data_IF_923340771592
#
_entry.id   IF_923340771592
#
_cell.length_a   1.000
_cell.length_b   1.000
_cell.length_c   1.000
_cell.angle_alpha   90.00
_cell.angle_beta   90.00
_cell.angle_gamma   90.00
#
_symmetry.space_group_name_H-M   'P 1'
#
loop_
_entity.id
_entity.type
_entity.pdbx_description
1 polymer ?
#
# COMPACT_ATOMS: atom_id res chain seq x y z
N UNK A 1 -31.05 17.22 -20.92
CA UNK A 1 -30.83 16.21 -19.78
C UNK A 1 -29.91 15.46 -19.85
N UNK A 2 -29.01 15.77 -18.64
CA UNK A 2 -27.48 15.39 -18.41
C UNK A 2 -27.47 14.49 -17.30
N UNK A 3 -28.14 12.85 -17.42
CA UNK A 3 -28.38 11.66 -16.19
C UNK A 3 -27.15 11.19 -16.34
N UNK A 4 -25.88 11.46 -16.87
CA UNK A 4 -24.68 10.84 -16.51
C UNK A 4 -23.77 10.40 -15.75
N UNK A 5 -23.66 11.85 -14.68
CA UNK A 5 -22.18 12.43 -14.73
C UNK A 5 -22.60 11.86 -13.12
N UNK A 6 -24.18 11.98 -12.49
CA UNK A 6 -24.02 11.71 -11.00
C UNK A 6 -23.45 10.08 -10.30
N UNK A 7 -24.22 9.34 -11.14
CA UNK A 7 -24.10 7.34 -10.82
C UNK A 7 -22.49 7.51 -10.57
N UNK A 8 -21.66 7.79 -12.03
CA UNK A 8 -20.31 7.60 -12.27
C UNK A 8 -19.69 8.22 -11.08
N UNK A 9 -20.00 9.56 -10.96
CA UNK A 9 -18.79 10.03 -9.33
C UNK A 9 -19.76 9.22 -8.06
N UNK A 10 -20.97 9.18 -7.49
CA UNK A 10 -20.73 8.21 -6.61
C UNK A 10 -20.30 6.80 -7.07
N UNK A 11 -20.02 6.08 -7.94
CA UNK A 11 -19.54 4.97 -8.31
C UNK A 11 -18.14 5.06 -8.33
N UNK A 12 -17.28 6.26 -8.73
CA UNK A 12 -16.08 6.56 -8.48
C UNK A 12 -15.25 6.70 -6.70
N UNK A 13 -16.40 7.64 -6.36
CA UNK A 13 -16.25 7.44 -4.28
C UNK A 13 -16.48 6.30 -3.82
N UNK A 14 -17.37 5.19 -4.34
CA UNK A 14 -17.47 4.05 -3.66
C UNK A 14 -16.16 3.00 -3.84
N UNK A 15 -15.49 2.95 -5.25
CA UNK A 15 -14.35 2.46 -5.68
C UNK A 15 -13.06 3.20 -5.21
N UNK A 16 -13.27 3.66 -4.64
CA UNK A 16 -11.47 4.60 -4.21
C UNK A 16 -11.48 4.31 -2.28
N UNK A 17 -12.60 3.52 -1.98
CA UNK A 17 -12.50 3.43 -0.38
C UNK A 17 -12.14 2.17 -0.40
N UNK A 18 -11.97 0.88 -1.15
CA UNK A 18 -11.97 -0.19 -0.72
C UNK A 18 -10.17 -0.45 -1.09
N UNK A 19 -9.40 -1.41 -0.63
CA UNK A 19 -8.55 -2.38 -0.45
C UNK A 19 -8.74 -3.32 -0.34
N UNK A 20 -8.38 -4.34 -1.38
CA UNK A 20 -9.30 -5.34 -1.48
C UNK A 20 -10.47 -5.58 -1.48
N UNK A 21 -10.89 -6.57 -0.69
CA UNK A 21 -12.73 -6.29 0.21
C UNK A 21 -12.54 -5.58 1.20
N UNK A 22 -11.64 -5.05 2.06
CA UNK A 22 -11.78 -4.21 2.81
C UNK A 22 -12.35 -3.02 2.51
N UNK A 23 -13.25 -2.21 2.96
CA UNK A 23 -13.39 -0.86 3.05
C UNK A 23 -12.58 -0.18 3.91
N UNK A 24 -12.66 1.32 3.92
CA UNK A 24 -11.63 2.00 4.51
C UNK A 24 -12.22 2.31 5.81
N UNK A 25 -14.13 2.45 5.57
CA UNK A 25 -14.75 2.48 6.99
C UNK A 25 -14.67 1.10 8.08
N UNK A 26 -14.55 -0.04 7.29
CA UNK A 26 -13.87 -1.31 8.13
C UNK A 26 -12.40 -1.23 8.90
N UNK A 27 -11.53 -0.64 8.04
CA UNK A 27 -10.09 -0.67 8.22
C UNK A 27 -10.31 0.60 9.49
N UNK A 28 -10.81 1.83 9.24
CA UNK A 28 -11.29 2.81 10.72
C UNK A 28 -11.93 1.61 11.81
N UNK A 29 -13.10 1.22 11.72
CA UNK A 29 -13.37 0.46 13.06
C UNK A 29 -12.48 -0.76 13.76
N UNK A 30 -11.55 -0.98 13.40
CA UNK A 30 -10.15 -1.68 13.79
C UNK A 30 -9.32 -1.06 14.18
N UNK A 31 -8.85 0.26 13.41
CA UNK A 31 -8.19 1.26 13.94
C UNK A 31 -8.33 2.02 15.29
N UNK A 32 -7.60 1.77 16.57
CA UNK A 32 -7.51 2.31 17.59
C UNK A 32 -7.08 3.52 17.10
N UNK A 33 -7.38 5.31 17.69
CA UNK A 33 -6.87 6.53 17.95
C UNK A 33 -7.47 7.17 18.73
N UNK A 34 -6.60 8.36 18.91
CA UNK A 34 -6.46 8.80 20.51
C UNK A 34 -7.16 9.66 19.99
N UNK A 35 -7.91 11.12 21.44
CA UNK A 35 -9.31 11.74 20.80
C UNK A 35 -8.72 12.86 19.94
N UNK A 36 -7.52 13.05 19.99
CA UNK A 36 -6.54 14.10 19.24
C UNK A 36 -6.55 14.01 17.52
N UNK A 37 -6.78 12.28 17.44
CA UNK A 37 -7.03 12.16 15.76
C UNK A 37 -5.78 11.70 15.52
N UNK A 38 -4.88 11.17 16.25
CA UNK A 38 -3.56 10.72 16.29
C UNK A 38 -3.83 9.01 16.33
N UNK A 39 -2.55 8.43 16.11
CA UNK A 39 -2.24 6.96 16.08
C UNK A 39 -1.32 6.77 16.17
N UNK A 40 -1.03 5.22 16.54
CA UNK A 40 0.37 4.60 16.71
C UNK A 40 1.22 3.99 15.23
N UNK A 41 2.30 3.65 15.33
CA UNK A 41 2.76 2.48 13.78
C UNK A 41 1.51 1.26 14.53
N UNK A 42 2.04 0.78 15.76
CA UNK A 42 1.70 -0.29 16.57
C UNK A 42 0.04 -0.62 16.22
N UNK A 43 -0.95 0.10 16.63
CA UNK A 43 -2.56 0.59 16.39
C UNK A 43 -2.79 0.56 15.18
N UNK A 44 -2.33 0.66 13.78
CA UNK A 44 -1.84 0.82 12.49
C UNK A 44 -1.95 -0.83 12.08
N UNK A 45 -0.61 -1.74 12.57
CA UNK A 45 -0.46 -2.72 12.17
C UNK A 45 -0.97 -3.51 12.57
N UNK A 46 -2.16 -3.61 13.80
CA UNK A 46 -2.88 -4.06 14.36
C UNK A 46 -4.27 -4.18 13.53
N UNK A 47 -4.95 -2.81 13.53
CA UNK A 47 -5.86 -3.03 12.24
C UNK A 47 -5.32 -3.88 10.82
N UNK A 48 -4.85 -3.88 10.04
CA UNK A 48 -4.54 -4.20 8.98
C UNK A 48 -4.47 -5.63 9.27
N UNK A 49 -3.38 -6.14 10.45
CA UNK A 49 -3.72 -7.78 10.47
C UNK A 49 -5.27 -8.34 10.72
N UNK A 50 -5.92 -7.53 11.66
CA UNK A 50 -7.48 -7.89 11.98
C UNK A 50 -8.01 -7.76 10.54
N UNK A 51 -7.94 -6.64 10.03
CA UNK A 51 -8.38 -6.69 8.26
C UNK A 51 -7.99 -7.79 7.02
N UNK A 52 -6.97 -7.83 7.27
CA UNK A 52 -6.22 -9.14 6.35
C UNK A 52 -6.88 -10.42 6.58
N UNK A 53 -7.26 -10.73 8.06
CA UNK A 53 -7.99 -12.03 8.25
C UNK A 53 -9.24 -11.90 8.29
N UNK A 54 -9.94 -10.46 8.31
CA UNK A 54 -11.20 -10.67 7.96
C UNK A 54 -11.20 -11.14 6.44
N UNK A 55 -10.35 -10.85 5.20
CA UNK A 55 -10.96 -10.85 4.05
C UNK A 55 -10.56 -12.53 3.85
N UNK A 56 -8.96 -13.03 4.53
CA UNK A 56 -8.60 -14.57 3.99
C UNK A 56 -10.22 -15.14 4.53
N UNK A 57 -10.86 -15.19 5.75
CA UNK A 57 -12.09 -15.86 6.07
C UNK A 57 -13.25 -15.79 4.86
N UNK A 58 -13.13 -14.38 4.54
CA UNK A 58 -14.49 -14.24 3.49
C UNK A 58 -14.09 -14.97 1.98
N UNK A 59 -12.91 -15.56 1.95
CA UNK A 59 -12.59 -16.16 1.04
C UNK A 59 -11.88 -17.65 0.96
N UNK A 60 -12.64 -18.08 2.45
CA UNK A 60 -13.34 -19.38 2.34
C UNK A 60 -11.85 -20.36 2.70
N UNK A 61 -10.95 -19.62 3.06
CA UNK A 61 -9.57 -20.07 3.83
C UNK A 61 -9.76 -20.83 5.17
N UNK A 62 -10.36 -21.75 5.21
CA UNK A 62 -10.80 -22.36 6.99
C UNK A 62 -9.78 -22.50 7.73
N UNK A 63 -8.88 -22.64 7.93
CA UNK A 63 -7.23 -22.81 8.35
C UNK A 63 -6.91 -21.87 9.07
N UNK A 64 -7.87 -20.76 9.42
CA UNK A 64 -7.31 -19.49 9.95
C UNK A 64 -6.60 -19.41 11.07
N UNK A 65 -7.01 -20.37 12.17
CA UNK A 65 -7.06 -20.50 13.76
C UNK A 65 -5.23 -20.26 14.08
N UNK A 66 -4.61 -21.21 13.54
CA UNK A 66 -3.09 -21.41 13.74
C UNK A 66 -1.93 -20.20 12.94
N UNK A 67 -2.86 -20.01 11.37
CA UNK A 67 -2.28 -19.17 10.97
C UNK A 67 -1.79 -17.63 11.55
N UNK A 68 -3.38 -17.29 11.87
CA UNK A 68 -3.57 -15.73 12.33
C UNK A 68 -2.62 -15.92 13.72
N UNK A 69 -2.38 -16.49 14.63
CA UNK A 69 -1.68 -16.74 16.12
C UNK A 69 0.28 -16.38 15.40
N UNK A 70 0.20 -17.13 14.37
CA UNK A 70 1.40 -17.37 13.65
C UNK A 70 1.99 -15.64 13.16
N UNK A 71 1.09 -15.07 12.34
CA UNK A 71 1.00 -13.66 11.74
C UNK A 71 0.70 -12.81 12.72
N UNK A 72 0.26 -12.47 13.66
CA UNK A 72 0.12 -12.08 14.67
C UNK A 72 1.33 -11.57 15.56
N UNK A 73 1.98 -12.90 15.83
CA UNK A 73 3.39 -12.89 16.51
C UNK A 73 4.63 -12.27 15.69
N UNK A 74 4.26 -12.83 14.10
CA UNK A 74 5.75 -12.19 13.45
C UNK A 74 5.13 -10.62 12.88
N UNK A 75 3.91 -9.70 12.76
CA UNK A 75 4.09 -8.76 12.44
C UNK A 75 4.92 -7.61 12.51
N UNK A 76 5.54 -7.68 13.34
CA UNK A 76 6.82 -6.45 13.60
C UNK A 76 7.67 -6.83 13.25
N UNK A 77 7.87 -7.80 12.90
CA UNK A 77 9.33 -8.52 11.94
C UNK A 77 8.79 -7.80 10.33
N UNK A 78 10.10 -7.69 10.01
CA UNK A 78 9.86 -7.41 8.26
C UNK A 78 9.45 -8.55 6.82
N UNK A 79 9.57 -9.67 7.91
CA UNK A 79 9.58 -10.62 6.85
C UNK A 79 7.51 -11.01 6.90
N UNK A 80 6.94 -10.76 8.18
CA UNK A 80 5.71 -11.00 8.55
C UNK A 80 5.00 -9.94 7.94
N UNK A 81 5.65 -8.78 7.92
CA UNK A 81 4.96 -7.20 7.00
C UNK A 81 4.73 -7.45 5.43
N UNK A 82 5.79 -8.37 4.88
CA UNK A 82 5.66 -8.29 3.73
C UNK A 82 4.54 -9.74 3.16
N UNK A 83 4.43 -10.50 4.32
CA UNK A 83 3.18 -12.00 4.08
C UNK A 83 1.82 -11.27 4.63
N UNK A 84 2.17 -10.65 5.30
CA UNK A 84 0.45 -9.87 5.91
C UNK A 84 0.21 -8.83 4.34
N UNK A 85 -1.23 -9.07 4.32
CA UNK A 85 -1.88 -8.57 2.84
C UNK A 85 -3.18 -8.27 3.01
N UNK A 86 -3.89 -7.27 2.78
CA UNK A 86 -4.98 -7.14 2.47
C UNK A 86 -4.91 -6.71 0.42
N UNK A 87 -6.04 -7.40 0.27
CA UNK A 87 -6.06 -7.28 -1.52
C UNK A 87 -4.35 -7.71 -1.82
N UNK A 88 -3.88 -6.99 -2.29
CA UNK A 88 -2.45 -6.86 -3.36
C UNK A 88 -1.71 -5.88 -3.03
N UNK A 89 -2.06 -5.29 -1.55
CA UNK A 89 -0.98 -4.39 -0.49
C UNK A 89 -0.19 -5.16 0.35
N UNK A 90 0.87 -5.45 0.70
CA UNK A 90 1.36 -5.72 2.00
C UNK A 90 1.37 -5.00 2.57
N UNK A 91 1.17 -5.28 4.32
CA UNK A 91 1.74 -4.24 5.45
C UNK A 91 2.81 -3.52 5.15
N UNK A 92 4.06 -4.22 4.58
CA UNK A 92 5.12 -3.32 4.44
C UNK A 92 4.85 -2.18 3.53
N UNK A 93 4.61 -2.67 2.68
CA UNK A 93 4.34 -1.58 1.65
C UNK A 93 3.12 -0.35 2.10
N UNK A 94 2.28 -0.86 2.89
CA UNK A 94 1.25 0.05 3.25
C UNK A 94 2.37 1.33 4.62
N UNK A 95 2.88 0.00 5.69
CA UNK A 95 3.38 1.11 6.18
C UNK A 95 4.74 2.17 5.53
N UNK A 96 5.46 1.45 4.96
CA UNK A 96 6.32 2.50 3.92
C UNK A 96 5.63 3.97 3.26
N UNK A 97 4.56 4.20 3.96
CA UNK A 97 3.94 5.28 3.25
C UNK A 97 3.77 6.59 4.04
N UNK A 98 4.13 6.22 5.30
CA UNK A 98 3.80 7.20 6.37
C UNK A 98 4.99 7.44 6.95
N UNK A 99 5.21 8.58 6.93
CA UNK A 99 6.53 9.85 8.13
C UNK A 99 5.87 9.70 8.89
N UNK A 100 6.31 8.92 10.12
CA UNK A 100 6.10 8.35 11.48
C UNK A 100 6.60 9.68 12.29
N UNK A 101 5.70 10.81 13.25
CA UNK A 101 6.85 11.81 14.15
C UNK A 101 7.74 10.37 15.25
N UNK A 102 8.49 11.63 16.07
CA UNK A 102 9.07 10.96 16.51
C UNK A 102 8.40 10.30 17.72
N UNK A 103 8.41 9.22 18.88
CA UNK A 103 7.68 7.93 19.43
C UNK A 103 6.59 7.14 18.17
N UNK A 104 6.53 7.14 16.90
CA UNK A 104 6.22 6.76 16.00
C UNK A 104 4.64 6.70 15.86
N UNK A 105 4.46 7.91 15.81
CA UNK A 105 3.06 8.24 15.40
C UNK A 105 2.79 9.04 14.40
N UNK A 106 0.95 8.99 13.45
CA UNK A 106 1.12 9.44 12.78
C UNK A 106 -0.65 10.09 13.16
N UNK A 107 -1.05 11.53 12.27
CA UNK A 107 -2.72 11.67 12.13
C UNK A 107 -3.61 10.76 11.45
N UNK A 108 -4.88 10.88 11.95
CA UNK A 108 -5.19 9.76 10.63
C UNK A 108 -6.02 9.96 9.94
N UNK A 109 -5.75 11.11 9.48
CA UNK A 109 -5.79 11.98 8.57
C UNK A 109 -4.69 11.55 6.70
N UNK A 110 -3.65 11.43 7.70
CA UNK A 110 -2.37 10.78 6.99
C UNK A 110 -3.01 9.18 6.62
N UNK A 111 -3.46 8.41 7.54
CA UNK A 111 -4.21 7.11 7.60
C UNK A 111 -4.62 6.89 6.36
N UNK A 112 -6.35 8.02 6.30
CA UNK A 112 -6.95 8.09 5.23
C UNK A 112 -6.46 8.14 4.05
N UNK A 113 -5.49 9.08 3.98
CA UNK A 113 -4.57 9.55 2.52
C UNK A 113 -3.94 8.29 2.07
N UNK A 114 -3.35 7.38 2.60
CA UNK A 114 -2.28 6.34 2.45
C UNK A 114 -3.36 5.08 1.92
N UNK A 115 -4.35 5.16 2.61
CA UNK A 115 -5.71 4.14 2.17
C UNK A 115 -6.11 4.40 0.89
N UNK A 116 -6.34 5.74 0.96
CA UNK A 116 -6.86 6.04 -0.66
C UNK A 116 -5.94 5.75 -1.69
N UNK A 117 -4.79 6.36 -1.62
CA UNK A 117 -3.59 5.90 -2.32
C UNK A 117 -3.42 4.61 -2.65
N UNK A 118 -3.47 3.85 -1.89
CA UNK A 118 -3.94 2.17 -2.25
C UNK A 118 -4.69 1.71 -3.20
N UNK A 119 -6.00 1.92 -2.42
CA UNK A 119 -7.09 1.85 -3.21
C UNK A 119 -7.30 2.04 -4.50
N UNK A 120 -6.72 3.14 -4.93
CA UNK A 120 -6.65 3.96 -6.53
C UNK A 120 -5.35 3.02 -7.08
N UNK A 121 -4.62 2.69 -6.34
CA UNK A 121 -3.87 1.55 -7.08
C UNK A 121 -3.63 0.61 -7.62
N UNK A 122 -4.59 -0.36 -6.31
CA UNK A 122 -4.99 -1.66 -6.81
C UNK A 122 -6.45 -1.60 -7.96
N UNK A 123 -6.91 -0.45 -8.18
CA UNK A 123 -7.90 -0.45 -9.34
C UNK A 123 -7.06 -0.32 -10.20
N UNK A 124 -6.72 0.60 -10.72
CA UNK A 124 -5.51 0.89 -11.63
C UNK A 124 -4.32 -0.56 -12.49
N UNK A 125 -4.49 -0.99 -11.13
CA UNK A 125 -3.76 -2.79 -11.70
C UNK A 125 -4.62 -3.93 -11.91
N UNK A 126 -5.75 -3.96 -11.46
CA UNK A 126 -7.04 -4.30 -11.89
C UNK A 126 -7.67 -4.08 -13.35
N UNK A 127 -7.56 -2.71 -13.67
CA UNK A 127 -7.91 -1.79 -15.12
C UNK A 127 -7.08 -2.39 -16.17
N UNK A 128 -5.38 -2.52 -15.37
CA UNK A 128 -4.81 -3.00 -16.76
C UNK A 128 -5.01 -4.72 -16.94
N UNK A 129 -5.60 -5.48 -15.99
CA UNK A 129 -5.62 -6.57 -16.28
C UNK A 129 -6.81 -7.00 -17.24
N UNK A 130 -7.75 -6.37 -16.71
CA UNK A 130 -9.39 -6.10 -17.42
C UNK A 130 -9.18 -5.76 -19.01
N UNK A 131 -8.54 -4.75 -19.73
CA UNK A 131 -8.54 -4.14 -20.95
C UNK A 131 -7.49 -5.69 -21.84
N UNK A 132 -7.00 -6.65 -20.96
CA UNK A 132 -5.98 -7.72 -21.85
C UNK A 132 -7.18 -8.73 -21.72
N UNK A 133 -8.41 -9.10 -21.22
CA UNK A 133 -9.32 -10.21 -21.17
C UNK A 133 -10.07 -9.93 -22.55
N UNK A 134 -10.17 -9.25 -23.55
CA UNK A 134 -10.35 -9.28 -24.20
C UNK A 134 -9.21 -9.83 -25.90
N UNK A 135 -7.96 -10.23 -25.14
CA UNK A 135 -6.97 -11.08 -26.17
C UNK A 135 -6.92 -12.55 -25.71
N UNK A 136 -7.37 -13.58 -25.75
CA UNK A 136 -6.82 -14.71 -25.99
C UNK A 136 -6.76 -15.58 -24.47
N UNK A 137 -7.34 -16.57 -24.49
CA UNK A 137 -7.47 -17.55 -23.77
C UNK A 137 -6.13 -18.13 -24.22
N UNK A 138 -5.34 -18.28 -23.41
CA UNK A 138 -4.00 -19.48 -24.07
C UNK A 138 -2.93 -18.90 -24.02
N UNK A 139 -2.08 -17.74 -23.45
CA UNK A 139 -0.56 -17.58 -22.64
C UNK A 139 -0.46 -17.81 -21.44
N UNK A 140 0.09 -18.69 -20.49
CA UNK A 140 1.08 -18.97 -20.15
C UNK A 140 1.67 -18.23 -19.11
N UNK A 141 1.10 -18.86 -17.95
CA UNK A 141 1.76 -17.86 -16.54
C UNK A 141 2.99 -17.21 -16.86
N UNK A 142 3.97 -17.59 -17.43
CA UNK A 142 5.52 -17.47 -17.58
C UNK A 142 5.66 -15.67 -18.02
N UNK A 143 4.65 -15.35 -18.60
CA UNK A 143 4.74 -13.40 -19.28
C UNK A 143 4.41 -12.89 -18.39
N UNK A 144 3.92 -13.09 -17.37
CA UNK A 144 3.24 -12.29 -15.65
C UNK A 144 4.28 -12.13 -15.48
N UNK A 145 5.20 -13.15 -14.92
CA UNK A 145 6.43 -13.03 -14.16
C UNK A 145 7.07 -12.49 -14.84
N UNK A 146 7.31 -12.54 -15.82
CA UNK A 146 8.40 -11.86 -16.43
C UNK A 146 8.03 -10.43 -17.11
N UNK A 147 7.17 -9.56 -17.16
CA UNK A 147 6.33 -8.38 -17.12
C UNK A 147 6.71 -7.69 -15.71
N UNK A 148 6.59 -8.83 -14.84
CA UNK A 148 6.38 -7.72 -12.98
C UNK A 148 8.27 -8.20 -12.84
N UNK A 149 8.82 -8.77 -13.11
CA UNK A 149 10.39 -8.84 -12.76
C UNK A 149 10.85 -8.07 -13.87
N UNK A 150 10.46 -7.25 -15.01
CA UNK A 150 11.21 -6.13 -15.95
C UNK A 150 10.33 -4.50 -14.98
N UNK A 151 9.14 -4.58 -14.57
CA UNK A 151 8.44 -3.34 -14.20
C UNK A 151 9.37 -3.06 -12.52
N UNK A 152 9.63 -4.12 -12.18
CA UNK A 152 10.27 -3.99 -10.56
C UNK A 152 11.80 -3.11 -10.59
N UNK A 153 12.16 -3.75 -11.93
CA UNK A 153 13.64 -3.98 -12.42
C UNK A 153 13.78 -2.38 -12.67
N UNK A 154 12.94 -1.86 -13.45
CA UNK A 154 12.46 -0.53 -14.07
C UNK A 154 12.48 0.61 -12.67
N UNK A 155 11.68 0.47 -11.55
CA UNK A 155 11.27 0.72 -10.74
C UNK A 155 12.60 1.05 -9.57
N UNK A 156 13.50 0.23 -9.63
CA UNK A 156 14.94 -0.17 -8.89
C UNK A 156 15.58 0.86 -9.85
N UNK A 157 15.70 0.51 -11.03
CA UNK A 157 16.60 1.77 -11.82
C UNK A 157 16.30 2.88 -11.16
N UNK A 158 14.96 2.99 -11.35
CA UNK A 158 14.64 4.74 -11.54
C UNK A 158 14.96 5.39 -10.14
N UNK A 159 14.52 4.26 -8.74
CA UNK A 159 14.84 4.79 -7.37
C UNK A 159 16.38 4.75 -6.97
N UNK A 160 16.73 4.46 -7.61
CA UNK A 160 18.14 4.22 -7.69
C UNK A 160 18.96 5.36 -8.33
N UNK A 161 18.59 5.71 -9.23
CA UNK A 161 19.25 6.77 -10.27
C UNK A 161 18.50 7.96 -9.38
N UNK A 162 17.69 8.27 -8.63
CA UNK A 162 16.95 9.46 -7.76
C UNK A 162 17.66 9.63 -7.17
N UNK A 163 18.19 8.33 -5.66
CA UNK A 163 19.13 8.67 -5.01
C UNK A 163 20.29 8.48 -5.51
N UNK A 164 20.96 8.60 -6.13
CA UNK A 164 22.37 8.27 -6.97
C UNK A 164 22.37 10.35 -7.25
N UNK A 165 21.26 10.67 -7.87
CA UNK A 165 21.57 11.93 -8.35
C UNK A 165 21.48 12.78 -7.41
N UNK A 166 20.69 12.65 -6.36
CA UNK A 166 20.26 13.46 -4.97
C UNK A 166 21.83 13.62 -4.13
N UNK A 167 22.56 12.05 -3.89
CA UNK A 167 24.05 12.41 -3.61
C UNK A 167 24.95 13.16 -4.33
N UNK A 168 25.00 12.90 -5.29
CA UNK A 168 25.69 14.03 -6.25
C UNK A 168 25.56 15.44 -5.71
N UNK A 169 24.28 15.92 -5.72
CA UNK A 169 23.98 17.42 -6.03
C UNK A 169 24.75 17.39 -4.50
N UNK A 170 24.01 16.88 -3.66
CA UNK A 170 24.73 16.95 -2.15
C UNK A 170 25.86 17.58 -2.10
N UNK A 171 27.11 16.39 -2.66
CA UNK A 171 28.41 16.13 -2.73
C UNK A 171 28.78 17.64 -3.41
N UNK A 172 28.40 18.38 -4.29
CA UNK A 172 28.62 19.33 -5.09
C UNK A 172 28.61 20.28 -3.86
N UNK A 173 27.05 20.69 -3.62
CA UNK A 173 26.79 21.76 -2.98
C UNK A 173 27.74 21.67 -1.47
N UNK A 174 28.47 20.96 -1.14
CA UNK A 174 29.51 20.89 -0.10
C UNK A 174 30.65 21.24 -0.47
N UNK A 175 31.47 20.77 -1.59
CA UNK A 175 32.53 21.51 -2.38
C UNK A 175 32.25 22.73 -2.71
N UNK A 176 31.16 23.45 -3.35
CA UNK A 176 30.95 24.64 -3.65
C UNK A 176 31.34 25.73 -2.39
N UNK A 177 30.01 25.05 -1.09
CA UNK A 177 30.81 26.07 0.04
C UNK A 177 31.40 25.68 0.66
N UNK A 178 32.74 24.92 0.40
CA UNK A 178 34.27 24.61 1.09
C UNK A 178 34.95 25.91 0.32
N UNK A 179 34.39 25.87 -0.97
CA UNK A 179 35.63 26.98 -1.72
C UNK A 179 35.47 28.18 -1.90
N UNK A 180 34.00 28.56 -1.24
CA UNK A 180 33.26 30.31 -0.42
C UNK A 180 34.29 30.46 1.06
N UNK A 181 34.56 29.97 1.68
CA UNK A 181 35.59 29.82 2.93
C UNK A 181 36.58 29.74 3.04
N UNK A 182 36.92 29.86 1.93
CA UNK A 182 38.78 30.35 1.34
C UNK A 182 38.94 31.81 0.96
#
# INVERSE_FOLDING_TARGET
MDNGSSNDRKLYEVRNTYIGLTSFQDFLQQLDFDTDGTTSKRKIIMAFAKCSVGEYRVMGTANVSPAMRNLLMNLYAVSGQFRTKIGNVSLHAFLSRFDFLQGGLTSVVQVAEVFRRFSTLERLGHLGLRTTSGLKQGLSCHIVDSLHESFYAAVRFSVSLVICTSYAFWALKQEAMLLLIQ
#
